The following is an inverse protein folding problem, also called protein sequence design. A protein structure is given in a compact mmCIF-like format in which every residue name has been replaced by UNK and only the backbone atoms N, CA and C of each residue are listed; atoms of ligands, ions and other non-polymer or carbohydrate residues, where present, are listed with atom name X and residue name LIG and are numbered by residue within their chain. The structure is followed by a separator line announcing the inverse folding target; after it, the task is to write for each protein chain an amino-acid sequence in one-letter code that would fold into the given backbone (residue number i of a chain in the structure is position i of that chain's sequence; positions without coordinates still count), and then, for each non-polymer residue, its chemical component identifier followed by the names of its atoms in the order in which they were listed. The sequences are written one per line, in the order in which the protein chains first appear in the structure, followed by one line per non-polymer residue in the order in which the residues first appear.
data_IF_420848509254
#
_entry.id   IF_420848509254
#
_cell.length_a   1.000
_cell.length_b   1.000
_cell.length_c   1.000
_cell.angle_alpha   90.00
_cell.angle_beta   90.00
_cell.angle_gamma   90.00
#
_symmetry.space_group_name_H-M   'P 1'
#
loop_
_entity.id
_entity.type
_entity.pdbx_description
1 polymer ?
#
# COMPACT_ATOMS: atom_id res chain seq x y z
N UNK A 1 -1.56 -0.33 -17.28
CA UNK A 1 -1.25 0.66 -16.10
C UNK A 1 -1.99 1.32 -15.20
N UNK A 2 -2.00 0.81 -14.00
CA UNK A 2 -2.72 2.17 -13.06
C UNK A 2 -2.22 2.78 -11.95
N UNK A 3 -2.85 3.88 -11.90
CA UNK A 3 -2.60 5.03 -10.89
C UNK A 3 -3.55 4.80 -10.15
N UNK A 4 -3.33 5.07 -8.64
CA UNK A 4 -4.46 5.48 -7.61
C UNK A 4 -3.49 5.69 -6.26
N UNK A 5 -4.42 6.69 -5.98
CA UNK A 5 -4.39 7.42 -4.96
C UNK A 5 -5.37 7.65 -3.81
N UNK A 6 -5.03 7.28 -2.67
CA UNK A 6 -6.63 7.32 -1.36
C UNK A 6 -6.15 8.00 -0.48
N UNK A 7 -7.05 8.87 -0.15
CA UNK A 7 -6.85 9.51 0.99
C UNK A 7 -7.89 9.31 1.97
N UNK A 8 -7.54 8.36 3.57
CA UNK A 8 -8.01 8.17 4.35
C UNK A 8 -8.29 9.28 5.67
N UNK A 9 -9.27 9.62 6.32
CA UNK A 9 -9.82 10.67 7.16
C UNK A 9 -10.53 10.35 8.40
N UNK A 10 -9.97 9.92 9.61
CA UNK A 10 -11.17 9.36 10.53
C UNK A 10 -10.53 10.40 11.43
N UNK A 11 -12.21 11.24 11.77
CA UNK A 11 -12.74 11.58 13.35
C UNK A 11 -13.11 10.60 14.20
N UNK A 12 -12.63 10.76 15.66
CA UNK A 12 -13.06 9.95 16.98
C UNK A 12 -13.07 11.17 17.49
N UNK A 13 -14.54 11.56 18.15
CA UNK A 13 -14.19 11.98 19.47
C UNK A 13 -14.46 11.27 20.47
N UNK A 14 -13.46 11.21 21.51
CA UNK A 14 -13.57 10.17 22.72
C UNK A 14 -13.78 10.87 24.21
N UNK A 15 -15.58 11.14 24.59
CA UNK A 15 -15.62 11.86 25.88
C UNK A 15 -14.89 11.48 27.20
N UNK A 16 -14.25 12.15 27.90
CA UNK A 16 -13.43 11.56 28.96
C UNK A 16 -14.29 12.37 30.34
N UNK A 17 -13.74 12.12 31.45
CA UNK A 17 -14.54 12.27 32.18
C UNK A 17 -14.58 14.02 32.92
N UNK A 18 -13.63 14.63 32.73
CA UNK A 18 -13.15 15.92 32.67
C UNK A 18 -12.81 16.91 31.16
N UNK A 19 -12.23 16.26 30.19
CA UNK A 19 -12.20 16.93 29.08
C UNK A 19 -12.25 15.85 27.66
N UNK A 20 -13.14 16.46 26.62
CA UNK A 20 -13.03 15.72 25.13
C UNK A 20 -11.73 15.79 24.53
N UNK A 21 -11.68 14.53 24.09
CA UNK A 21 -10.03 14.70 23.74
C UNK A 21 -10.15 14.37 22.30
N UNK A 22 -10.08 15.02 21.02
CA UNK A 22 -10.38 14.61 19.65
C UNK A 22 -9.24 13.83 18.97
N UNK A 23 -9.69 13.03 18.29
CA UNK A 23 -8.29 11.92 17.46
C UNK A 23 -9.09 12.15 16.32
N UNK A 24 -8.10 12.59 15.38
CA UNK A 24 -7.92 12.78 13.91
C UNK A 24 -6.95 11.92 13.80
N UNK A 25 -7.20 11.28 12.45
CA UNK A 25 -5.87 10.80 11.48
C UNK A 25 -5.95 10.71 10.08
N UNK A 26 -4.54 10.99 9.18
CA UNK A 26 -5.20 11.21 7.55
C UNK A 26 -4.31 10.26 7.56
N UNK A 27 -4.32 9.60 6.52
CA UNK A 27 -3.67 8.44 6.02
C UNK A 27 -3.50 8.38 4.42
N UNK A 28 -2.53 9.06 3.79
CA UNK A 28 -2.06 8.84 2.15
C UNK A 28 -1.73 7.78 1.78
N UNK A 29 -1.88 7.34 0.71
CA UNK A 29 -1.31 6.23 0.27
C UNK A 29 -1.44 6.38 -1.32
N UNK A 30 -0.13 6.62 -2.23
CA UNK A 30 0.06 6.57 -3.51
C UNK A 30 0.57 4.56 -3.63
N UNK A 31 -0.10 4.65 -4.64
CA UNK A 31 0.65 3.51 -5.85
C UNK A 31 0.12 3.20 -6.89
N UNK A 32 1.70 3.49 -7.12
CA UNK A 32 1.68 3.11 -9.10
C UNK A 32 1.95 1.81 -9.44
N UNK A 33 0.79 0.91 -10.19
CA UNK A 33 1.30 -0.37 -10.61
C UNK A 33 1.52 -0.74 -12.26
N UNK A 34 1.96 -1.19 -12.66
CA UNK A 34 2.54 -1.43 -14.32
C UNK A 34 2.48 -3.25 -14.23
N UNK A 35 1.77 -3.43 -15.25
CA UNK A 35 1.53 -5.32 -15.72
C UNK A 35 1.67 -5.32 -17.35
N UNK A 36 2.51 -6.29 -17.28
CA UNK A 36 2.28 -6.76 -19.13
C UNK A 36 2.74 -8.33 -19.02
N UNK A 37 1.58 -8.58 -20.08
CA UNK A 37 1.68 -9.89 -20.52
C UNK A 37 3.12 -10.20 -21.17
N UNK A 38 3.42 -11.27 -20.66
CA UNK A 38 4.76 -11.99 -21.41
C UNK A 38 4.45 -12.65 -22.49
N UNK A 39 3.84 -13.62 -22.05
CA UNK A 39 3.58 -14.64 -23.15
C UNK A 39 1.96 -14.89 -22.78
N UNK A 40 1.07 -15.08 -24.18
CA UNK A 40 -0.52 -15.73 -23.77
C UNK A 40 -0.38 -16.57 -25.31
N UNK A 41 -1.62 -17.89 -24.70
CA UNK A 41 -1.63 -19.01 -25.61
C UNK A 41 -3.13 -19.28 -25.62
N UNK A 42 -3.58 -19.93 -25.92
CA UNK A 42 -5.06 -20.12 -25.72
C UNK A 42 -5.18 -21.23 -24.09
N UNK A 43 -4.00 -21.63 -23.25
CA UNK A 43 -4.12 -22.49 -22.63
C UNK A 43 -3.30 -22.36 -21.82
N UNK A 44 -2.44 -21.04 -21.97
CA UNK A 44 -1.35 -20.22 -20.98
C UNK A 44 -1.01 -18.84 -20.97
N UNK A 45 -0.85 -18.51 -19.71
CA UNK A 45 -1.03 -16.47 -19.74
C UNK A 45 -0.09 -16.21 -18.53
N UNK A 46 1.15 -15.77 -18.65
CA UNK A 46 2.31 -15.24 -18.28
C UNK A 46 2.16 -13.57 -17.94
N UNK A 47 2.08 -12.78 -16.85
CA UNK A 47 2.15 -11.76 -16.59
C UNK A 47 3.08 -11.47 -15.49
N UNK A 48 3.70 -10.29 -16.14
CA UNK A 48 4.77 -10.07 -15.06
C UNK A 48 4.15 -8.63 -14.45
N UNK A 49 4.43 -8.03 -13.08
CA UNK A 49 3.72 -7.19 -12.98
C UNK A 49 4.69 -6.08 -12.00
N UNK A 50 4.97 -5.09 -11.68
CA UNK A 50 5.70 -3.99 -10.98
C UNK A 50 5.18 -2.81 -10.41
N UNK A 51 5.64 -2.62 -9.37
CA UNK A 51 4.52 -1.14 -9.12
C UNK A 51 5.67 -0.28 -8.27
N UNK A 52 5.29 0.79 -7.48
CA UNK A 52 6.19 1.39 -6.41
C UNK A 52 4.86 1.96 -5.48
N UNK A 53 5.06 2.08 -4.24
CA UNK A 53 3.91 2.83 -3.23
C UNK A 53 4.25 3.50 -2.60
N UNK A 54 3.97 4.53 -2.21
CA UNK A 54 4.42 5.52 -1.12
C UNK A 54 2.95 5.83 0.12
N UNK A 55 3.75 5.25 1.22
CA UNK A 55 1.93 5.89 2.14
C UNK A 55 2.72 6.81 3.24
N UNK A 56 1.96 8.09 3.47
CA UNK A 56 2.21 9.17 4.50
C UNK A 56 1.17 8.59 5.46
N UNK A 57 1.24 8.64 7.01
CA UNK A 57 0.21 8.75 7.84
C UNK A 57 0.50 10.02 8.70
N UNK A 58 -0.70 11.02 8.76
CA UNK A 58 -0.31 12.14 10.07
C UNK A 58 -1.18 11.62 10.74
N UNK A 59 -0.83 11.98 12.17
CA UNK A 59 -2.05 11.97 13.58
C UNK A 59 -1.89 12.89 14.22
N UNK A 60 -3.45 13.73 14.19
CA UNK A 60 -3.03 14.70 15.45
C UNK A 60 -4.04 14.17 16.71
N UNK A 61 -3.97 14.94 17.49
CA UNK A 61 -4.60 14.66 18.93
C UNK A 61 -5.16 16.33 18.95
N UNK A 62 -5.90 16.46 19.44
CA UNK A 62 -6.17 17.91 19.92
C UNK A 62 -6.03 19.32 18.90
N UNK A 63 -6.21 18.70 18.07
CA UNK A 63 -5.63 19.85 16.90
C UNK A 63 -4.32 20.47 16.85
N UNK A 64 -3.28 19.73 17.75
CA UNK A 64 -1.72 19.72 17.54
C UNK A 64 -1.73 18.25 16.82
N UNK A 65 -0.31 18.73 15.71
CA UNK A 65 0.02 17.56 14.79
C UNK A 65 0.88 16.74 16.22
N UNK A 66 0.93 15.51 16.10
CA UNK A 66 1.70 14.43 16.86
C UNK A 66 2.83 14.09 16.44
N UNK A 67 4.28 15.05 15.99
CA UNK A 67 5.12 14.78 14.68
C UNK A 67 5.80 13.91 15.38
N UNK A 68 5.50 12.64 16.88
CA UNK A 68 6.88 11.87 16.66
C UNK A 68 5.80 10.39 16.34
N UNK A 69 4.37 10.32 15.49
CA UNK A 69 3.99 9.43 14.89
C UNK A 69 3.92 9.24 13.30
N UNK A 70 4.31 10.01 12.70
CA UNK A 70 4.61 10.77 11.60
C UNK A 70 5.48 9.42 10.68
N UNK A 71 4.40 8.45 10.21
CA UNK A 71 4.90 7.19 9.65
C UNK A 71 5.28 8.06 7.70
N UNK A 72 6.15 7.98 6.80
CA UNK A 72 6.92 7.81 5.74
C UNK A 72 7.16 6.81 5.24
N UNK A 73 6.30 5.85 4.37
CA UNK A 73 7.12 4.70 3.96
C UNK A 73 7.04 4.55 2.38
N UNK A 74 7.72 4.26 2.15
CA UNK A 74 7.99 3.95 0.34
C UNK A 74 8.56 2.46 0.14
N UNK A 75 8.12 2.34 -1.31
CA UNK A 75 8.86 0.73 -1.10
C UNK A 75 8.41 0.48 -2.86
N UNK A 76 8.67 -0.73 -3.52
CA UNK A 76 8.65 -1.45 -4.67
C UNK A 76 7.96 -2.38 -4.21
N UNK A 77 7.13 -3.33 -5.48
CA UNK A 77 6.41 -4.22 -5.32
C UNK A 77 7.07 -5.05 -6.68
N UNK A 78 7.66 -6.72 -6.86
CA UNK A 78 7.17 -6.95 -7.74
C UNK A 78 6.11 -8.37 -8.29
N UNK A 79 5.79 -9.05 -8.53
CA UNK A 79 4.71 -10.26 -9.12
C UNK A 79 5.06 -10.67 -10.73
N UNK A 80 4.93 -12.26 -10.28
CA UNK A 80 4.73 -12.75 -11.36
C UNK A 80 3.71 -13.67 -11.22
N UNK A 81 2.95 -13.98 -12.43
CA UNK A 81 1.08 -14.55 -12.57
C UNK A 81 1.72 -15.19 -13.43
N UNK A 82 1.33 -16.72 -13.49
CA UNK A 82 0.98 -17.57 -14.40
C UNK A 82 0.22 -18.37 -14.32
N UNK A 83 -0.65 -18.59 -15.02
CA UNK A 83 -2.17 -19.34 -15.39
C UNK A 83 -1.85 -20.61 -16.48
N UNK A 84 -2.26 -21.53 -16.36
CA UNK A 84 -2.30 -22.64 -17.40
C UNK A 84 -3.61 -23.44 -17.35
N UNK A 85 -4.08 -24.07 -18.26
CA UNK A 85 -5.21 -24.48 -18.21
C UNK A 85 -4.89 -25.90 -18.96
N UNK A 86 -5.30 -27.26 -17.94
CA UNK A 86 -4.71 -28.75 -18.39
C UNK A 86 -6.21 -29.11 -18.42
N UNK A 87 -6.57 -29.24 -20.15
CA UNK A 87 -8.21 -29.89 -20.16
C UNK A 87 -9.25 -29.29 -18.97
N UNK A 88 -9.58 -30.16 -17.73
CA UNK A 88 -10.62 -29.52 -17.17
C UNK A 88 -10.09 -29.36 -16.01
N UNK A 89 -8.71 -29.34 -15.71
CA UNK A 89 -7.76 -28.68 -14.69
C UNK A 89 -7.52 -27.29 -15.21
N UNK A 90 -7.08 -26.24 -14.01
CA UNK A 90 -6.37 -25.19 -13.72
C UNK A 90 -5.66 -25.14 -12.92
N UNK A 91 -4.09 -24.59 -13.22
CA UNK A 91 -3.10 -24.24 -12.20
C UNK A 91 -2.65 -22.79 -12.15
N UNK A 92 -2.99 -21.92 -11.29
CA UNK A 92 -2.26 -20.52 -11.31
C UNK A 92 -1.10 -20.39 -9.94
N UNK A 93 -0.58 -19.74 -10.07
CA UNK A 93 0.95 -19.68 -9.91
C UNK A 93 1.16 -18.03 -9.62
N UNK A 94 0.86 -17.45 -8.45
CA UNK A 94 1.02 -16.21 -8.08
C UNK A 94 1.96 -15.81 -6.87
N UNK A 95 3.50 -15.26 -7.92
CA UNK A 95 4.49 -15.08 -7.04
C UNK A 95 4.87 -13.86 -6.57
N UNK A 96 4.78 -12.81 -5.12
CA UNK A 96 4.85 -11.60 -5.29
C UNK A 96 5.76 -11.23 -3.92
N UNK A 97 7.06 -10.39 -4.45
CA UNK A 97 8.05 -9.45 -3.61
C UNK A 97 7.89 -8.55 -3.80
N UNK A 98 7.28 -7.80 -1.99
CA UNK A 98 7.85 -6.71 -1.94
C UNK A 98 8.89 -5.90 -1.09
N UNK A 99 9.00 -5.19 -1.01
CA UNK A 99 10.32 -4.60 -0.54
C UNK A 99 10.09 -3.04 -0.22
N UNK A 100 10.44 -2.48 1.10
CA UNK A 100 10.27 -0.95 1.89
C UNK A 100 11.74 -0.86 1.01
N UNK A 101 11.94 0.69 0.85
CA UNK A 101 13.05 1.27 0.67
C UNK A 101 12.63 2.66 1.16
N UNK A 102 13.80 2.66 2.52
CA UNK A 102 13.75 4.10 3.04
C UNK A 102 13.68 5.32 2.65
N UNK A 103 13.47 5.49 1.04
CA UNK A 103 13.81 6.52 -0.12
C UNK A 103 12.20 7.42 0.20
N UNK A 104 13.02 8.71 -0.09
CA UNK A 104 12.00 10.09 -0.48
C UNK A 104 11.82 10.34 1.73
N UNK A 105 13.03 9.96 2.59
CA UNK A 105 12.62 10.74 3.93
C UNK A 105 11.78 10.10 4.83
N UNK A 106 11.83 8.53 4.27
CA UNK A 106 11.44 7.86 5.20
C UNK A 106 11.94 7.81 6.85
N UNK A 107 11.30 8.22 7.25
CA UNK A 107 11.33 8.45 8.87
C UNK A 107 11.59 6.88 9.48
N UNK A 108 12.58 6.69 9.34
CA UNK A 108 13.08 5.02 10.39
C UNK A 108 11.86 5.03 11.78
N UNK A 109 11.61 3.90 11.73
CA UNK A 109 10.87 3.44 13.01
C UNK A 109 11.28 4.22 14.09
N UNK A 110 10.97 5.14 15.19
CA UNK A 110 11.19 5.50 16.19
C UNK A 110 11.78 4.29 17.36
N UNK A 111 12.60 4.51 17.62
CA UNK A 111 13.25 3.40 18.56
C UNK A 111 12.99 4.00 20.42
#
# INVERSE_FOLDING_TARGET
MTANHTVYRYYQQVFGAFENYLYAGESETDKLNLSRVLYRDAVRKTTLSGGFWSRHSKNFVDNTEVEVQRRRMAGWEAGIAHKEYLGNATLALDMNFKRGTGVRGAIGAPE
#
